data_IF_308434624366
#
_entry.id   IF_308434624366
#
_cell.length_a   1.000
_cell.length_b   1.000
_cell.length_c   1.000
_cell.angle_alpha   90.00
_cell.angle_beta   90.00
_cell.angle_gamma   90.00
#
_symmetry.space_group_name_H-M   'P 1'
#
loop_
_entity.id
_entity.type
_entity.pdbx_description
1 polymer ?
#
# COMPACT_ATOMS: atom_id res chain seq x y z
N UNK A 1 18.39 -21.51 9.97
CA UNK A 1 17.80 -19.68 9.52
C UNK A 1 18.23 -19.18 10.86
N UNK A 2 19.15 -18.33 11.12
CA UNK A 2 19.42 -17.35 11.95
C UNK A 2 18.05 -16.76 12.50
N UNK A 3 17.70 -16.19 13.55
CA UNK A 3 16.11 -15.70 14.20
C UNK A 3 16.65 -14.13 13.29
N UNK A 4 15.48 -13.77 13.02
CA UNK A 4 15.39 -12.25 12.77
C UNK A 4 15.60 -11.29 13.97
N UNK A 5 16.74 -10.76 13.97
CA UNK A 5 17.03 -9.87 15.42
C UNK A 5 16.17 -8.35 15.26
N UNK A 6 15.17 -8.43 16.16
CA UNK A 6 13.91 -7.22 16.24
C UNK A 6 14.58 -6.10 16.41
N UNK A 7 15.73 -5.87 16.83
CA UNK A 7 16.19 -4.50 16.92
C UNK A 7 16.69 -4.25 15.30
N UNK A 8 17.02 -4.70 14.36
CA UNK A 8 17.65 -4.70 12.99
C UNK A 8 16.01 -4.20 12.25
N UNK A 9 14.90 -5.16 12.47
CA UNK A 9 13.67 -4.95 12.07
C UNK A 9 13.14 -2.92 12.55
N UNK A 10 12.99 -2.97 13.85
CA UNK A 10 12.96 -1.58 14.35
C UNK A 10 13.93 -0.77 14.07
N UNK A 11 14.96 -0.88 13.48
CA UNK A 11 15.63 0.43 12.78
C UNK A 11 15.78 0.16 11.65
N UNK A 12 15.07 -0.51 10.98
CA UNK A 12 14.90 -0.83 9.37
C UNK A 12 13.49 0.28 9.14
N UNK A 13 12.73 -0.10 10.47
CA UNK A 13 11.08 0.66 10.20
C UNK A 13 10.95 1.79 10.43
N UNK A 14 12.18 2.50 11.74
CA UNK A 14 12.48 3.88 11.67
C UNK A 14 13.15 4.63 10.60
N UNK A 15 14.04 3.76 9.89
CA UNK A 15 14.55 4.20 8.67
C UNK A 15 13.78 4.62 7.33
N UNK A 16 12.67 3.79 7.02
CA UNK A 16 11.94 3.49 6.19
C UNK A 16 10.54 4.55 6.36
N UNK A 17 10.20 4.72 7.46
CA UNK A 17 9.17 5.57 8.20
C UNK A 17 9.31 7.04 7.94
N UNK A 18 10.53 7.40 8.02
CA UNK A 18 11.54 8.43 7.53
C UNK A 18 11.50 9.12 6.16
N UNK A 19 11.27 8.00 5.74
CA UNK A 19 11.22 8.47 3.83
C UNK A 19 10.37 8.44 3.54
N UNK A 20 9.83 10.10 2.87
CA UNK A 20 8.16 9.89 2.90
C UNK A 20 7.78 9.23 1.15
N UNK A 21 6.99 8.92 1.37
CA UNK A 21 6.62 8.35 0.60
C UNK A 21 4.73 8.65 0.41
N UNK A 22 4.39 9.22 -0.17
CA UNK A 22 2.60 9.82 -0.60
C UNK A 22 2.78 8.61 -1.95
N UNK A 23 0.99 8.09 -2.00
CA UNK A 23 0.38 7.44 -3.16
C UNK A 23 0.92 8.25 -4.28
N UNK A 24 1.82 7.79 -4.78
CA UNK A 24 2.32 8.26 -6.32
C UNK A 24 3.57 8.86 -6.45
N UNK A 25 4.26 8.90 -4.66
CA UNK A 25 5.44 9.35 -4.78
C UNK A 25 6.10 8.60 -4.46
N UNK A 26 6.56 7.28 -4.41
CA UNK A 26 6.64 5.64 -3.71
C UNK A 26 8.38 5.98 -4.13
N UNK A 27 8.69 6.53 -5.00
CA UNK A 27 10.43 6.44 -5.72
C UNK A 27 11.42 6.30 -4.46
N UNK A 28 11.21 7.61 -3.89
CA UNK A 28 12.69 7.57 -2.66
C UNK A 28 12.68 6.32 -2.14
N UNK A 29 11.48 5.90 -1.53
CA UNK A 29 11.21 4.53 -0.91
C UNK A 29 11.35 3.25 -1.65
N UNK A 30 11.45 3.38 -2.64
CA UNK A 30 11.85 2.30 -3.69
C UNK A 30 13.52 2.14 -4.20
N UNK A 31 14.15 3.59 -4.48
CA UNK A 31 15.09 3.67 -4.32
C UNK A 31 16.05 2.72 -3.16
N UNK A 32 15.66 3.07 -2.24
CA UNK A 32 16.02 2.83 -0.83
C UNK A 32 16.37 1.05 -0.80
N UNK A 33 15.37 0.85 -1.13
CA UNK A 33 14.71 -0.59 -1.28
C UNK A 33 15.86 -1.31 -2.19
N UNK A 34 15.86 -1.00 -3.81
CA UNK A 34 16.65 -1.61 -4.35
C UNK A 34 18.53 -1.51 -3.96
N UNK A 35 18.79 -0.32 -3.10
CA UNK A 35 20.11 -0.65 -2.20
C UNK A 35 20.68 -1.47 -0.95
N UNK A 36 19.33 -1.22 -0.26
CA UNK A 36 19.10 -2.50 0.86
C UNK A 36 19.59 -3.84 -0.15
N UNK A 37 18.59 -4.10 -1.47
CA UNK A 37 18.33 -5.65 -1.72
C UNK A 37 19.22 -6.11 -2.82
N UNK A 38 20.30 -5.40 -2.67
CA UNK A 38 21.55 -5.04 -3.97
C UNK A 38 22.39 -6.85 -3.81
N UNK A 39 22.18 -6.72 -2.71
CA UNK A 39 23.03 -8.22 -2.44
C UNK A 39 22.29 -9.28 -2.04
N UNK A 40 20.94 -9.12 -2.02
CA UNK A 40 19.65 -9.71 -1.37
C UNK A 40 19.93 -11.26 -2.97
N UNK A 41 19.73 -12.65 -2.01
CA UNK A 41 19.77 -13.67 -3.39
C UNK A 41 18.34 -13.89 -4.53
N UNK A 42 18.98 -13.62 -5.45
CA UNK A 42 17.43 -13.42 -6.25
C UNK A 42 17.68 -12.34 -7.45
N UNK A 43 16.70 -12.11 -8.11
CA UNK A 43 16.40 -10.54 -9.02
C UNK A 43 15.54 -9.56 -8.36
N UNK A 44 16.30 -8.81 -8.65
CA UNK A 44 15.48 -7.67 -8.41
C UNK A 44 15.13 -6.92 -9.56
N UNK A 45 13.79 -6.04 -9.91
CA UNK A 45 13.80 -5.21 -10.54
C UNK A 45 12.71 -4.36 -10.93
N UNK A 46 12.23 -3.47 -11.85
CA UNK A 46 11.42 -2.47 -11.50
C UNK A 46 10.54 -2.90 -12.46
N UNK A 47 9.13 -3.08 -12.58
CA UNK A 47 8.02 -3.65 -13.19
C UNK A 47 6.91 -2.02 -14.12
N UNK A 48 6.72 -2.20 -14.84
CA UNK A 48 5.94 -0.66 -15.73
C UNK A 48 4.87 -0.15 -15.00
N UNK A 49 4.65 -0.42 -13.28
CA UNK A 49 3.60 0.63 -12.80
C UNK A 49 4.24 0.97 -11.77
N UNK A 50 5.85 0.62 -11.62
CA UNK A 50 6.63 1.20 -10.55
C UNK A 50 6.98 0.32 -9.27
N UNK A 51 6.58 -0.64 -9.83
CA UNK A 51 6.39 -2.01 -8.32
C UNK A 51 7.86 -2.56 -8.79
N UNK A 52 8.21 -3.07 -7.39
CA UNK A 52 9.73 -3.30 -7.22
C UNK A 52 9.13 -4.57 -6.98
N UNK A 53 9.91 -5.55 -7.74
CA UNK A 53 10.08 -7.27 -8.08
C UNK A 53 10.60 -8.32 -7.84
N UNK A 54 11.01 -8.78 -6.64
CA UNK A 54 12.09 -9.56 -6.39
C UNK A 54 11.55 -10.85 -6.54
N UNK A 55 12.67 -11.70 -6.93
CA UNK A 55 12.02 -13.07 -7.51
C UNK A 55 13.22 -14.13 -7.12
N UNK A 56 12.86 -15.36 -6.80
CA UNK A 56 13.86 -16.39 -6.40
C UNK A 56 12.98 -17.90 -7.09
N UNK A 57 13.71 -18.28 -8.39
CA UNK A 57 13.33 -19.06 -9.42
C UNK A 57 12.52 -18.62 -10.07
N UNK A 58 12.20 -19.33 -11.19
CA UNK A 58 10.86 -19.16 -12.03
C UNK A 58 9.72 -19.51 -11.76
N UNK A 59 8.72 -18.94 -12.82
CA UNK A 59 6.97 -18.88 -12.63
C UNK A 59 7.18 -20.85 -13.43
N UNK A 60 5.81 -21.13 -12.48
CA UNK A 60 4.89 -20.25 -11.97
C UNK A 60 5.66 -20.35 -10.50
N UNK A 61 4.78 -19.50 -10.01
CA UNK A 61 5.34 -18.77 -8.76
C UNK A 61 4.23 -19.97 -7.77
N UNK A 62 5.03 -20.39 -6.78
CA UNK A 62 3.92 -20.68 -5.42
C UNK A 62 3.20 -20.17 -4.69
N UNK A 63 3.72 -18.83 -4.04
CA UNK A 63 3.52 -17.86 -3.42
C UNK A 63 4.24 -16.42 -4.02
N UNK A 64 3.10 -15.15 -3.97
CA UNK A 64 3.35 -14.10 -4.05
C UNK A 64 3.15 -12.98 -1.86
N UNK A 65 4.27 -12.91 -2.01
CA UNK A 65 4.53 -11.51 -0.83
C UNK A 65 4.06 -10.39 -1.36
N UNK A 66 2.96 -9.42 -0.97
CA UNK A 66 2.55 -7.97 -1.53
C UNK A 66 2.99 -7.29 -0.50
N UNK A 67 3.88 -6.24 -0.22
CA UNK A 67 3.55 -5.44 0.47
C UNK A 67 3.91 -3.92 0.61
N UNK A 68 2.85 -2.86 0.58
CA UNK A 68 2.88 -1.68 -0.19
C UNK A 68 4.27 -0.68 0.36
N UNK A 69 4.60 0.43 -0.76
CA UNK A 69 5.97 1.41 -0.10
C UNK A 69 4.98 2.71 0.38
N UNK A 70 3.69 2.97 -0.25
CA UNK A 70 3.10 4.40 -0.41
C UNK A 70 2.32 4.40 1.31
N UNK A 71 2.55 5.52 1.28
CA UNK A 71 1.52 5.71 2.67
C UNK A 71 0.30 7.10 2.45
N UNK A 72 -0.23 7.10 3.40
CA UNK A 72 -1.20 8.45 3.38
C UNK A 72 -0.99 9.67 3.60
N UNK A 73 0.66 9.86 4.67
CA UNK A 73 1.10 10.98 4.67
C UNK A 73 1.89 11.81 3.45
N UNK A 74 1.31 12.73 3.32
CA UNK A 74 2.01 13.92 2.37
C UNK A 74 3.43 14.51 2.86
N UNK A 75 3.85 14.89 1.65
CA UNK A 75 5.74 15.36 1.88
C UNK A 75 5.54 16.85 2.85
N UNK A 76 4.26 17.16 3.53
CA UNK A 76 4.35 17.85 4.48
C UNK A 76 4.36 17.82 5.85
N UNK A 77 4.20 16.65 5.61
CA UNK A 77 3.91 15.91 7.16
C UNK A 77 5.48 15.82 7.57
N UNK A 78 5.63 16.14 8.64
CA UNK A 78 6.64 15.68 9.45
C UNK A 78 7.20 14.48 9.84
N UNK A 79 7.99 13.49 9.19
CA UNK A 79 8.15 12.12 8.58
C UNK A 79 9.35 11.85 9.74
N UNK A 80 9.64 12.35 10.89
CA UNK A 80 10.16 11.74 11.93
C UNK A 80 9.42 10.51 12.67
N UNK A 81 10.77 9.53 12.67
CA UNK A 81 10.15 8.00 13.90
C UNK A 81 11.17 7.59 15.10
N UNK A 82 10.81 7.54 15.76
CA UNK A 82 11.79 7.20 17.12
C UNK A 82 11.21 5.56 17.81
N UNK A 83 11.94 5.19 18.69
CA UNK A 83 11.58 4.70 19.22
C UNK A 83 11.66 5.48 20.80
N UNK A 84 10.28 5.05 21.77
CA UNK A 84 10.35 5.71 23.68
C UNK A 84 9.60 4.99 23.81
N UNK A 85 9.67 4.58 25.05
CA UNK A 85 9.57 3.97 26.07
C UNK A 85 8.96 2.34 25.76
N UNK A 86 9.82 1.79 24.79
CA UNK A 86 9.02 0.57 23.93
C UNK A 86 8.36 0.45 22.78
N UNK A 87 8.09 1.57 22.70
CA UNK A 87 7.16 1.88 21.48
C UNK A 87 7.58 2.63 20.22
N UNK A 88 7.30 2.23 18.98
CA UNK A 88 7.45 3.06 17.67
C UNK A 88 6.98 4.40 17.47
N UNK A 89 7.18 5.84 17.51
CA UNK A 89 6.47 6.42 17.11
C UNK A 89 6.87 7.17 15.91
N UNK A 90 5.70 7.62 14.79
CA UNK A 90 5.99 8.49 13.65
C UNK A 90 4.32 7.72 12.74
N UNK A 91 4.40 8.37 11.49
CA UNK A 91 4.07 8.05 10.29
C UNK A 91 4.05 7.09 9.74
N UNK A 92 3.01 6.40 9.00
CA UNK A 92 3.61 5.49 8.52
C UNK A 92 4.02 3.87 9.58
N UNK A 93 4.78 3.86 10.40
CA UNK A 93 5.47 3.03 11.45
C UNK A 93 4.49 1.73 11.13
N UNK A 94 3.53 1.81 11.54
CA UNK A 94 2.20 0.07 11.45
C UNK A 94 1.59 0.44 9.67
N UNK A 95 1.56 1.43 8.80
CA UNK A 95 0.90 1.43 8.41
C UNK A 95 1.87 2.12 6.89
N UNK A 96 3.10 1.35 6.62
CA UNK A 96 3.22 0.03 5.64
C UNK A 96 4.74 -0.37 6.65
N UNK A 97 5.44 0.58 7.02
CA UNK A 97 6.78 1.10 7.57
C UNK A 97 7.52 -0.58 8.03
N UNK A 98 6.49 -1.22 9.12
CA UNK A 98 6.75 -2.38 9.72
C UNK A 98 6.96 -3.41 8.83
N UNK A 99 5.97 -3.60 8.10
CA UNK A 99 5.89 -4.88 7.39
C UNK A 99 6.80 -4.56 6.53
N UNK A 100 6.95 -3.45 5.68
CA UNK A 100 8.50 -3.12 4.71
C UNK A 100 9.64 -4.10 5.66
N UNK A 101 10.06 -3.52 6.74
CA UNK A 101 11.22 -4.19 7.03
C UNK A 101 11.27 -5.34 7.48
N UNK A 102 9.98 -5.81 7.84
CA UNK A 102 9.96 -7.47 7.85
C UNK A 102 10.27 -8.09 6.55
N UNK A 103 8.95 -7.67 5.71
CA UNK A 103 10.05 -8.03 3.96
C UNK A 103 10.94 -8.15 3.76
N UNK A 104 11.27 -7.03 4.09
CA UNK A 104 13.92 -6.77 3.81
C UNK A 104 13.97 -7.97 4.44
N UNK A 105 13.52 -7.73 5.76
CA UNK A 105 14.11 -8.96 6.66
C UNK A 105 14.15 -10.53 5.94
N UNK A 106 12.93 -10.90 5.94
CA UNK A 106 13.03 -12.18 5.20
C UNK A 106 13.58 -12.22 3.76
N UNK A 107 13.49 -11.13 2.74
CA UNK A 107 13.82 -11.69 1.73
C UNK A 107 15.49 -11.81 1.92
N UNK A 108 16.23 -11.17 2.71
CA UNK A 108 17.50 -11.20 2.66
C UNK A 108 18.15 -12.78 3.41
N UNK A 109 17.35 -13.19 4.02
CA UNK A 109 17.35 -14.29 4.52
C UNK A 109 17.40 -15.63 3.65
N UNK A 110 16.10 -15.55 2.85
CA UNK A 110 15.28 -16.71 1.59
C UNK A 110 16.59 -16.97 1.20
N UNK A 111 17.17 -17.85 0.81
CA UNK A 111 18.22 -19.15 0.39
C UNK A 111 17.64 -19.54 -1.11
N UNK A 112 18.40 -19.62 -2.00
CA UNK A 112 18.04 -20.22 -3.71
C UNK A 112 18.08 -22.39 -3.38
N UNK A 113 18.07 -22.34 -1.83
CA UNK A 113 18.00 -24.02 -1.12
C UNK A 113 16.28 -24.09 -1.56
N UNK A 114 15.87 -23.42 -1.09
CA UNK A 114 14.55 -23.64 -0.86
C UNK A 114 13.30 -24.60 -1.93
N UNK A 115 12.72 -24.98 -1.39
CA UNK A 115 11.85 -25.91 -2.50
C UNK A 115 11.04 -25.39 -3.01
N UNK A 116 10.86 -24.60 -4.00
CA UNK A 116 9.82 -23.67 -5.00
C UNK A 116 9.63 -22.32 -5.24
N UNK A 117 9.46 -21.81 -6.24
CA UNK A 117 9.07 -20.29 -6.95
C UNK A 117 8.41 -19.63 -6.28
N UNK A 118 9.27 -17.87 -5.30
CA UNK A 118 8.44 -17.44 -4.69
C UNK A 118 8.43 -15.94 -5.25
N UNK A 119 7.92 -14.54 -4.99
CA UNK A 119 7.85 -13.23 -5.83
C UNK A 119 7.49 -12.98 -4.76
N UNK A 120 8.37 -11.32 -4.39
CA UNK A 120 8.23 -10.90 -3.54
C UNK A 120 7.93 -9.37 -4.29
N UNK A 121 6.67 -8.80 -4.28
CA UNK A 121 6.56 -7.62 -4.69
C UNK A 121 6.23 -6.21 -3.85
N UNK A 122 7.32 -5.46 -3.68
CA UNK A 122 7.04 -4.24 -2.83
C UNK A 122 5.93 -2.96 -4.37
N UNK A 123 4.54 -3.24 -3.48
CA UNK A 123 3.58 -2.24 -4.50
C UNK A 123 3.33 -1.17 -4.27
N UNK A 124 2.89 -0.17 -5.16
CA UNK A 124 2.97 0.97 -5.03
C UNK A 124 1.10 1.18 -5.69
N UNK A 125 0.85 2.85 -4.77
CA UNK A 125 -0.40 3.06 -4.94
C UNK A 125 -1.52 1.98 -4.40
N UNK A 126 -1.30 1.10 -3.07
CA UNK A 126 -2.00 0.60 -1.98
C UNK A 126 -3.64 1.67 -1.80
N UNK A 127 -2.76 2.75 -1.45
CA UNK A 127 -3.71 3.92 -0.60
C UNK A 127 -4.31 4.74 -1.59
N UNK A 128 -5.35 5.14 -0.80
CA UNK A 128 -6.57 6.01 -1.46
C UNK A 128 -6.56 6.46 -3.21
N UNK A 129 -6.41 7.27 -3.54
CA UNK A 129 -6.22 7.35 -5.00
C UNK A 129 -5.60 6.27 -5.74
N UNK A 130 -4.47 5.31 -5.00
CA UNK A 130 -3.96 4.45 -6.18
C UNK A 130 -4.26 3.18 -5.84
N UNK A 131 -5.95 2.96 -5.42
CA UNK A 131 -6.89 2.11 -5.93
C UNK A 131 -5.88 0.54 -5.97
N UNK A 132 -5.33 0.18 -5.33
CA UNK A 132 -4.32 -1.06 -5.42
C UNK A 132 -3.78 -1.53 -7.05
N UNK A 133 -3.10 -0.45 -7.50
CA UNK A 133 -2.67 -0.39 -8.80
C UNK A 133 -1.40 -1.17 -8.57
N UNK A 134 -1.18 -1.52 -8.22
CA UNK A 134 0.52 -2.43 -7.95
C UNK A 134 0.08 -4.12 -7.78
N UNK A 135 -0.96 -3.46 -6.63
CA UNK A 135 -1.17 -5.03 -6.34
C UNK A 135 -1.96 -5.74 -7.57
N UNK A 136 -2.76 -4.90 -8.16
CA UNK A 136 -3.93 -5.61 -9.18
C UNK A 136 -2.93 -6.03 -10.23
N UNK A 137 -1.75 -4.93 -10.92
CA UNK A 137 -1.04 -5.33 -11.80
C UNK A 137 0.29 -6.63 -11.38
N UNK A 138 0.28 -6.87 -10.21
CA UNK A 138 0.89 -7.85 -9.89
C UNK A 138 0.72 -9.44 -9.97
N UNK A 139 -0.85 -9.38 -9.51
CA UNK A 139 -2.09 -10.27 -9.44
C UNK A 139 -1.92 -10.96 -11.08
N UNK A 140 -2.29 -9.78 -11.95
CA UNK A 140 -2.70 -9.79 -13.22
C UNK A 140 -1.32 -10.68 -14.22
N UNK A 141 -0.23 -10.33 -13.81
CA UNK A 141 1.21 -10.27 -14.66
C UNK A 141 1.66 -11.81 -14.34
N UNK A 142 2.13 -12.03 -12.90
CA UNK A 142 2.57 -12.81 -12.19
C UNK A 142 1.50 -14.20 -11.58
N UNK A 143 0.23 -13.70 -11.83
CA UNK A 143 -0.56 -14.79 -11.73
C UNK A 143 -0.18 -16.31 -10.73
N UNK A 144 0.48 -15.73 -9.38
CA UNK A 144 1.12 -16.72 -7.83
C UNK A 144 -0.35 -17.58 -8.02
N UNK A 145 -0.01 -18.36 -7.09
CA UNK A 145 -1.35 -19.61 -6.96
C UNK A 145 -1.89 -19.46 -5.26
N UNK A 146 -0.79 -18.53 -4.67
CA UNK A 146 -1.29 -17.94 -3.69
C UNK A 146 -0.64 -16.22 -3.43
N UNK A 147 -1.51 -15.75 -2.23
CA UNK A 147 -0.86 -14.40 -2.63
C UNK A 147 -1.06 -14.19 -0.63
N UNK A 148 -0.12 -13.78 0.20
CA UNK A 148 -0.12 -13.38 1.54
C UNK A 148 0.08 -11.39 1.22
N UNK A 149 -0.70 -10.90 1.11
CA UNK A 149 -0.34 -8.89 1.87
C UNK A 149 -0.43 -9.03 3.10
N UNK A 150 1.47 -8.50 3.44
CA UNK A 150 2.16 -8.17 4.67
C UNK A 150 1.58 -6.75 5.17
N UNK A 151 1.04 -6.59 6.38
CA UNK A 151 0.34 -5.92 6.57
C UNK A 151 1.30 -5.35 8.07
N UNK A 152 1.71 -3.84 8.76
CA UNK A 152 2.27 -3.68 9.77
C UNK A 152 1.48 -4.20 11.17
N UNK A 153 0.11 -3.84 11.08
CA UNK A 153 -1.16 -4.09 12.00
C UNK A 153 -1.62 -5.31 12.16
N UNK A 154 -2.00 -5.65 13.34
CA UNK A 154 -3.13 -7.15 13.62
C UNK A 154 -1.85 -8.38 13.50
N UNK A 155 -0.73 -8.52 14.24
CA UNK A 155 0.15 -9.73 14.53
C UNK A 155 -0.55 -10.72 15.01
N UNK A 156 -1.64 -10.58 15.33
CA UNK A 156 -2.31 -11.83 15.83
C UNK A 156 -3.52 -12.33 15.19
N UNK A 157 -3.37 -11.80 14.00
CA UNK A 157 -4.94 -11.89 13.14
C UNK A 157 -4.26 -12.52 11.80
N UNK A 158 -4.95 -13.29 11.08
CA UNK A 158 -4.88 -13.57 9.65
C UNK A 158 -6.25 -13.31 9.08
N UNK A 159 -6.06 -12.05 8.44
CA UNK A 159 -7.27 -11.98 7.50
C UNK A 159 -7.59 -12.81 6.34
N UNK A 160 -8.51 -13.22 6.25
CA UNK A 160 -8.76 -14.35 4.62
C UNK A 160 -9.98 -13.79 3.98
N UNK A 161 -10.34 -12.80 3.74
CA UNK A 161 -11.45 -12.15 3.13
C UNK A 161 -11.07 -10.43 3.48
N UNK A 162 -11.82 -9.94 2.57
CA UNK A 162 -11.77 -8.39 2.10
C UNK A 162 -12.77 -7.44 2.30
N UNK A 163 -12.92 -6.37 2.33
CA UNK A 163 -14.54 -5.39 2.18
C UNK A 163 -13.97 -4.82 0.58
N UNK A 164 -14.88 -5.23 -0.13
CA UNK A 164 -14.75 -4.74 -1.31
C UNK A 164 -14.82 -2.66 -1.20
N UNK A 165 -14.30 -2.29 -2.39
CA UNK A 165 -14.61 -0.69 -2.25
C UNK A 165 -14.65 -0.46 -3.60
N UNK A 166 -15.82 0.45 -4.00
CA UNK A 166 -16.15 1.21 -4.94
C UNK A 166 -16.34 2.38 -4.70
N UNK A 167 -15.42 3.56 -5.83
CA UNK A 167 -15.22 5.12 -5.82
C UNK A 167 -16.05 5.67 -6.98
N UNK A 168 -17.27 6.08 -6.56
CA UNK A 168 -17.65 7.28 -7.56
C UNK A 168 -17.36 8.51 -7.37
N UNK A 169 -18.10 8.91 -8.78
CA UNK A 169 -17.70 11.03 -8.86
C UNK A 169 -18.98 10.81 -9.36
N UNK A 170 -19.51 11.75 -8.39
CA UNK A 170 -20.92 12.86 -8.62
C UNK A 170 -20.91 14.06 -8.83
N UNK A 171 -21.51 14.44 -10.22
CA UNK A 171 -21.26 15.70 -10.44
C UNK A 171 -22.66 16.41 -10.76
N UNK A 172 -23.06 17.26 -10.28
CA UNK A 172 -24.35 17.98 -10.17
C UNK A 172 -23.67 19.56 -11.06
N UNK A 173 -24.80 19.89 -11.65
CA UNK A 173 -24.27 21.32 -12.68
C UNK A 173 -25.52 21.70 -12.73
N UNK A 174 -25.96 23.47 -12.06
CA UNK A 174 -27.21 23.97 -12.06
C UNK A 174 -26.70 25.22 -13.00
N UNK A 175 -28.10 26.16 -13.11
CA UNK A 175 -27.87 27.39 -14.01
C UNK A 175 -26.98 28.33 -13.10
N UNK A 176 -26.89 28.17 -11.85
CA UNK A 176 -25.99 29.79 -11.23
C UNK A 176 -27.35 30.72 -11.08
N UNK A 177 -26.77 31.53 -10.54
CA UNK A 177 -27.41 33.25 -10.22
C UNK A 177 -27.23 33.68 -8.95
N UNK A 178 -27.70 34.87 -8.88
CA UNK A 178 -27.49 35.37 -7.43
C UNK A 178 -28.24 34.82 -6.71
N UNK A 179 -27.85 34.75 -4.89
CA UNK A 179 -28.52 34.21 -3.97
C UNK A 179 -29.86 34.51 -3.73
N UNK A 180 -30.06 36.03 -3.24
CA UNK A 180 -31.00 37.27 -3.54
C UNK A 180 -32.33 37.01 -4.69
N UNK A 181 -31.70 37.10 -5.70
CA UNK A 181 -32.14 37.75 -7.20
C UNK A 181 -32.79 36.28 -7.95
N UNK A 182 -32.32 35.08 -7.66
CA UNK A 182 -32.61 34.03 -8.28
C UNK A 182 -32.81 33.21 -7.32
N UNK A 183 -33.31 33.52 -6.27
CA UNK A 183 -33.63 32.51 -4.91
C UNK A 183 -34.49 31.06 -5.58
N UNK A 184 -35.29 31.27 -6.30
CA UNK A 184 -36.48 30.06 -6.91
C UNK A 184 -35.40 29.26 -8.31
N UNK A 185 -34.24 29.49 -8.51
CA UNK A 185 -33.26 28.66 -9.35
C UNK A 185 -33.13 27.78 -8.61
N UNK A 186 -33.02 26.55 -9.28
CA UNK A 186 -32.25 25.18 -9.07
C UNK A 186 -31.09 25.13 -7.98
N UNK A 187 -30.54 24.95 -7.48
CA UNK A 187 -29.22 25.06 -6.66
C UNK A 187 -28.81 23.43 -6.83
N UNK A 188 -27.22 23.46 -7.62
CA UNK A 188 -26.80 22.05 -7.22
C UNK A 188 -26.09 22.03 -6.06
N UNK A 189 -25.79 22.50 -5.18
CA UNK A 189 -25.94 22.33 -3.77
C UNK A 189 -26.90 21.60 -3.00
N UNK A 190 -28.34 21.93 -3.23
CA UNK A 190 -29.50 21.32 -2.89
C UNK A 190 -29.82 20.40 -3.77
N UNK A 191 -29.50 19.55 -5.08
CA UNK A 191 -29.62 18.53 -5.58
C UNK A 191 -28.18 17.84 -5.24
N UNK A 192 -27.43 17.72 -4.99
CA UNK A 192 -26.26 16.92 -4.54
C UNK A 192 -27.01 16.22 -2.89
N UNK A 193 -27.39 17.20 -1.86
CA UNK A 193 -28.05 16.81 -0.71
C UNK A 193 -29.09 15.96 -1.18
N UNK A 194 -29.81 15.72 -1.78
CA UNK A 194 -31.24 15.21 -2.23
C UNK A 194 -30.61 13.90 -2.95
N UNK A 195 -29.36 13.95 -3.68
CA UNK A 195 -28.71 12.22 -4.41
C UNK A 195 -28.18 11.94 -3.10
N UNK A 196 -27.64 12.48 -2.13
CA UNK A 196 -26.79 11.56 -1.09
C UNK A 196 -27.55 11.20 -0.02
N UNK A 197 -28.75 11.59 0.44
CA UNK A 197 -29.37 11.45 0.91
C UNK A 197 -30.38 9.90 0.42
N UNK A 198 -30.48 9.63 -1.37
CA UNK A 198 -31.22 8.66 -1.74
C UNK A 198 -29.88 7.53 -2.08
N UNK A 199 -28.81 7.57 -1.99
CA UNK A 199 -27.26 6.92 -1.80
C UNK A 199 -27.30 6.09 -0.40
N UNK A 200 -27.57 7.01 0.16
CA UNK A 200 -27.23 6.48 1.54
C UNK A 200 -28.36 5.10 1.93
N UNK A 201 -29.14 4.77 1.09
CA UNK A 201 -30.04 3.99 1.14
C UNK A 201 -29.89 3.25 -0.62
N UNK A 202 -28.98 3.31 -0.51
CA UNK A 202 -28.48 2.29 -1.91
C UNK A 202 -27.77 0.88 -0.97
N UNK A 203 -28.43 -0.09 -1.67
CA UNK A 203 -28.30 -1.96 -1.09
C UNK A 203 -27.24 -1.84 -2.68
N UNK A 204 -26.01 -2.31 -2.36
CA UNK A 204 -25.34 -2.79 -3.32
C UNK A 204 -25.58 -4.12 -3.36
N UNK A 205 -26.23 -4.52 -4.48
CA UNK A 205 -26.42 -5.96 -4.96
C UNK A 205 -24.98 -6.75 -4.97
N UNK A 206 -24.76 -7.60 -4.23
CA UNK A 206 -23.79 -9.16 -4.62
C UNK A 206 -24.25 -9.56 -5.57
#
# INVERSE_FOLDING_TARGET
>A
MTAIATEAVVADTITIARIPAPTGGEAARAAWLQRRLDDAPGQLSQDAVGNLVWRLGEPPYELALLTHLDTVFDESVDHDAYEQDGWLHGPGIGDNSLALAVTVAVVERLNAGMRGSLVTVFTVGEEGLGALRGAKHACETLRPRQVIALEGHGLDTVYTDAVGSVRARLEVTGPGGHSWWDKDRPSAVHGLRSTSCSTAHLRTCR
#
